data_IF_900361714871
#
_entry.id   IF_900361714871
#
_cell.length_a   1.000
_cell.length_b   1.000
_cell.length_c   1.000
_cell.angle_alpha   90.00
_cell.angle_beta   90.00
_cell.angle_gamma   90.00
#
_symmetry.space_group_name_H-M   'P 1'
#
loop_
_entity.id
_entity.type
_entity.pdbx_description
1 polymer ?
#
# COMPACT_ATOMS: atom_id res chain seq x y z
N UNK A 1 -61.60 36.96 -51.45
CA UNK A 1 -62.16 37.29 -49.63
C UNK A 1 -61.79 36.15 -49.07
N UNK A 2 -61.26 37.27 -47.89
CA UNK A 2 -60.70 36.17 -46.51
C UNK A 2 -61.53 35.15 -46.14
N UNK A 3 -60.93 34.29 -45.39
CA UNK A 3 -61.25 33.91 -44.12
C UNK A 3 -60.78 32.91 -43.63
N UNK A 4 -59.36 32.69 -42.86
CA UNK A 4 -58.53 31.69 -41.41
C UNK A 4 -59.31 31.42 -40.88
N UNK A 5 -59.58 30.24 -40.33
CA UNK A 5 -60.05 30.05 -39.10
C UNK A 5 -59.29 28.89 -38.33
N UNK A 6 -58.31 28.73 -37.69
CA UNK A 6 -57.37 28.10 -37.34
C UNK A 6 -58.26 26.55 -36.32
N UNK A 7 -57.48 25.55 -36.63
CA UNK A 7 -57.28 24.02 -36.18
C UNK A 7 -56.87 24.38 -34.60
N UNK A 8 -57.77 24.48 -33.73
CA UNK A 8 -57.73 24.36 -31.95
C UNK A 8 -57.35 23.02 -31.36
N UNK A 9 -55.82 22.69 -31.72
CA UNK A 9 -55.47 21.15 -30.71
C UNK A 9 -56.14 21.01 -29.41
N UNK A 10 -56.77 19.99 -29.33
CA UNK A 10 -57.00 19.74 -27.29
C UNK A 10 -56.02 19.30 -26.60
N UNK A 11 -55.58 19.43 -25.59
CA UNK A 11 -54.66 19.23 -24.57
C UNK A 11 -55.13 17.98 -23.78
N UNK A 12 -54.57 17.07 -23.84
CA UNK A 12 -54.64 16.09 -22.51
C UNK A 12 -54.07 16.50 -21.03
N UNK A 13 -55.09 16.45 -19.89
CA UNK A 13 -54.81 16.93 -18.95
C UNK A 13 -53.61 16.11 -18.53
N UNK A 14 -52.73 16.68 -17.61
CA UNK A 14 -51.45 15.28 -16.89
C UNK A 14 -51.86 15.72 -15.52
N UNK A 15 -52.83 14.82 -14.65
CA UNK A 15 -52.81 15.26 -13.22
C UNK A 15 -52.35 13.77 -12.62
N UNK A 16 -51.49 12.89 -13.51
CA UNK A 16 -51.25 11.19 -12.80
C UNK A 16 -49.35 11.93 -12.39
N UNK A 17 -48.85 12.85 -13.08
CA UNK A 17 -47.45 12.92 -12.29
C UNK A 17 -47.35 13.72 -11.11
N UNK A 18 -48.32 14.34 -10.55
CA UNK A 18 -47.92 14.86 -9.09
C UNK A 18 -47.87 14.00 -7.41
N UNK A 19 -48.09 12.76 -8.45
CA UNK A 19 -48.64 11.62 -7.28
C UNK A 19 -46.71 10.86 -7.04
N UNK A 20 -46.59 10.75 -8.18
CA UNK A 20 -45.07 9.99 -8.34
C UNK A 20 -43.77 11.06 -7.42
N UNK A 21 -44.13 12.22 -7.66
CA UNK A 21 -42.97 13.28 -7.15
C UNK A 21 -42.98 13.18 -5.14
N UNK A 22 -44.16 13.31 -5.05
CA UNK A 22 -44.59 13.53 -3.77
C UNK A 22 -44.41 12.47 -2.84
N UNK A 23 -43.94 10.88 -3.67
CA UNK A 23 -43.64 10.00 -3.22
C UNK A 23 -41.94 9.72 -2.85
N UNK A 24 -41.29 10.08 -3.93
CA UNK A 24 -39.94 10.14 -3.97
C UNK A 24 -40.08 11.27 -3.00
N UNK A 25 -40.20 12.19 -2.84
CA UNK A 25 -39.26 13.29 -1.58
C UNK A 25 -39.65 12.84 -0.38
N UNK A 26 -41.23 12.17 0.01
CA UNK A 26 -41.41 11.20 1.23
C UNK A 26 -40.30 10.25 1.95
N UNK A 27 -39.83 9.95 0.73
CA UNK A 27 -38.42 8.49 1.24
C UNK A 27 -37.02 9.20 1.55
N UNK A 28 -36.88 10.39 0.37
CA UNK A 28 -35.79 11.04 0.76
C UNK A 28 -35.34 11.91 2.67
N UNK A 29 -36.80 12.19 2.35
CA UNK A 29 -37.16 12.68 4.14
C UNK A 29 -36.89 11.52 5.41
N UNK A 30 -37.15 10.22 4.84
CA UNK A 30 -37.62 8.99 6.36
C UNK A 30 -35.96 8.37 5.79
N UNK A 31 -34.93 8.57 5.03
CA UNK A 31 -33.73 7.99 5.20
C UNK A 31 -32.54 9.07 5.63
N UNK A 32 -32.97 10.42 5.99
CA UNK A 32 -31.83 10.99 6.29
C UNK A 32 -31.89 11.57 8.29
N UNK A 33 -33.26 10.91 8.40
CA UNK A 33 -32.98 10.84 9.90
C UNK A 33 -32.96 9.33 11.09
N UNK A 34 -32.96 8.78 10.15
CA UNK A 34 -32.33 7.18 11.07
C UNK A 34 -30.64 6.89 11.27
N UNK A 35 -30.39 7.28 10.06
CA UNK A 35 -28.57 7.15 10.01
C UNK A 35 -27.59 8.17 10.78
N UNK A 36 -28.41 9.36 11.20
CA UNK A 36 -27.39 10.29 12.18
C UNK A 36 -27.30 10.68 13.62
N UNK A 37 -28.70 9.29 14.30
CA UNK A 37 -28.53 9.61 15.59
C UNK A 37 -27.86 8.42 16.40
N UNK A 38 -27.07 7.42 15.34
CA UNK A 38 -26.35 6.01 15.78
C UNK A 38 -24.98 7.14 15.99
N UNK A 39 -24.50 8.35 15.53
CA UNK A 39 -22.99 8.74 15.70
C UNK A 39 -23.54 10.03 16.61
N UNK A 40 -24.24 9.85 17.53
CA UNK A 40 -24.28 11.06 18.89
C UNK A 40 -24.41 10.37 20.35
N UNK A 41 -23.75 9.18 20.03
CA UNK A 41 -23.67 8.48 21.88
C UNK A 41 -22.77 7.28 21.82
N UNK A 42 -20.89 8.40 22.30
CA UNK A 42 -20.35 7.10 22.55
C UNK A 42 -18.87 8.19 22.81
N UNK A 43 -19.03 9.65 23.05
CA UNK A 43 -18.33 10.42 23.88
C UNK A 43 -18.77 10.94 25.27
N UNK A 44 -18.45 9.92 25.82
CA UNK A 44 -18.27 10.80 27.65
C UNK A 44 -17.24 9.49 28.05
N UNK A 45 -16.63 10.23 29.20
CA UNK A 45 -15.86 9.60 29.93
C UNK A 45 -15.23 7.91 30.24
N UNK A 46 -13.79 8.09 29.51
CA UNK A 46 -13.30 8.10 31.04
C UNK A 46 -12.15 9.05 30.83
N UNK A 47 -11.67 9.36 32.16
CA UNK A 47 -11.03 10.35 32.83
C UNK A 47 -9.07 10.18 32.75
N UNK A 48 -8.32 11.35 32.46
CA UNK A 48 -7.27 10.80 32.57
C UNK A 48 -6.85 11.29 34.03
N UNK A 49 -6.25 9.83 34.61
CA UNK A 49 -5.48 10.17 35.60
C UNK A 49 -4.46 10.22 35.77
N UNK A 50 -4.10 11.31 35.58
CA UNK A 50 -2.69 12.05 35.86
C UNK A 50 -2.95 12.67 37.22
N UNK A 51 -1.97 11.39 38.42
CA UNK A 51 -1.76 11.92 39.41
C UNK A 51 -1.01 10.40 40.19
N UNK A 52 -0.21 10.12 39.42
CA UNK A 52 0.89 8.98 40.50
C UNK A 52 2.42 9.98 40.15
N UNK A 53 2.42 11.14 39.87
CA UNK A 53 4.22 11.34 40.46
C UNK A 53 4.12 11.59 42.18
N UNK A 54 5.23 10.61 42.62
CA UNK A 54 5.64 11.27 43.89
C UNK A 54 6.76 9.99 44.56
N UNK A 55 7.72 9.69 44.32
CA UNK A 55 9.10 9.86 44.89
C UNK A 55 9.43 8.86 45.56
N UNK A 56 10.17 7.45 45.17
CA UNK A 56 11.44 7.38 45.69
C UNK A 56 12.42 6.81 44.80
N UNK A 57 13.27 7.59 44.06
CA UNK A 57 14.87 7.89 44.94
C UNK A 57 15.60 6.92 44.68
N UNK A 58 16.59 7.22 44.02
CA UNK A 58 17.51 6.14 43.48
C UNK A 58 18.58 5.70 44.58
N UNK A 59 19.05 4.26 44.38
CA UNK A 59 20.70 3.69 45.64
C UNK A 59 21.54 3.16 44.46
N UNK A 60 22.70 3.35 44.67
CA UNK A 60 24.02 3.17 44.19
C UNK A 60 24.42 2.76 42.38
N UNK A 61 25.01 3.93 42.19
CA UNK A 61 25.84 4.73 41.31
C UNK A 61 26.95 4.62 42.75
N UNK A 62 27.74 3.36 42.53
CA UNK A 62 29.70 3.99 43.18
C UNK A 62 29.85 2.19 43.17
N UNK A 63 31.03 1.86 42.83
CA UNK A 63 32.40 1.26 43.11
C UNK A 63 33.42 0.64 41.60
N UNK A 64 33.85 2.62 41.68
CA UNK A 64 35.13 2.34 40.57
C UNK A 64 36.40 2.29 42.02
N UNK A 65 37.42 1.75 41.60
CA UNK A 65 38.74 1.59 41.91
C UNK A 65 39.14 -0.19 41.90
N UNK A 66 39.96 -0.42 41.62
CA UNK A 66 41.37 -0.42 41.62
C UNK A 66 42.06 -0.94 40.28
N UNK A 67 42.91 0.00 39.39
CA UNK A 67 44.08 0.01 39.35
C UNK A 67 45.28 -1.21 39.83
N UNK A 68 45.15 -2.18 38.69
CA UNK A 68 46.66 -2.72 38.59
C UNK A 68 47.24 -2.41 37.43
N UNK A 69 48.79 -2.43 37.59
CA UNK A 69 50.04 -1.41 36.86
C UNK A 69 50.66 -2.81 36.63
N UNK A 70 51.18 -3.48 35.44
CA UNK A 70 52.85 -3.85 35.17
C UNK A 70 52.97 -4.43 34.11
N UNK A 71 53.87 -4.15 32.88
CA UNK A 71 53.92 -4.67 31.55
C UNK A 71 54.47 -5.83 30.98
N UNK A 72 54.49 -5.69 29.99
CA UNK A 72 55.17 -5.88 28.56
C UNK A 72 55.03 -7.58 28.61
N UNK A 73 54.35 -8.43 27.26
CA UNK A 73 55.12 -9.54 26.27
C UNK A 73 54.57 -8.83 25.14
N UNK A 74 55.38 -8.33 24.30
CA UNK A 74 55.01 -7.76 22.86
C UNK A 74 55.10 -9.54 21.82
N UNK A 75 54.14 -9.48 21.21
CA UNK A 75 53.77 -10.33 20.26
C UNK A 75 53.42 -9.56 19.29
N UNK A 76 54.01 -9.15 17.96
CA UNK A 76 53.40 -8.44 16.81
C UNK A 76 52.83 -9.49 16.03
N UNK A 77 51.19 -10.18 16.23
CA UNK A 77 50.57 -10.85 14.91
C UNK A 77 51.02 -10.04 13.69
N UNK A 78 51.69 -10.31 12.96
CA UNK A 78 51.67 -9.80 11.55
C UNK A 78 50.59 -10.67 11.10
N UNK A 79 50.18 -9.89 10.42
CA UNK A 79 49.09 -10.13 9.38
C UNK A 79 49.57 -10.05 7.84
N UNK A 80 50.24 -11.42 7.84
CA UNK A 80 50.08 -12.13 6.42
C UNK A 80 48.73 -11.35 5.90
N UNK A 81 49.31 -10.56 4.70
CA UNK A 81 47.64 -9.91 3.55
C UNK A 81 47.54 -11.50 2.86
N UNK A 82 47.03 -12.17 3.28
CA UNK A 82 46.40 -12.90 2.13
C UNK A 82 46.09 -12.53 0.92
N UNK A 83 46.13 -12.32 -0.34
CA UNK A 83 45.70 -11.94 -1.54
C UNK A 83 44.62 -13.00 -1.02
N UNK A 84 43.59 -12.30 -1.36
CA UNK A 84 42.05 -12.84 -1.71
C UNK A 84 42.24 -12.60 -3.20
N UNK A 85 42.74 -13.17 -4.12
CA UNK A 85 42.21 -13.24 -5.41
C UNK A 85 40.66 -13.52 -5.52
N UNK A 86 40.03 -12.78 -5.26
CA UNK A 86 38.75 -12.82 -5.36
C UNK A 86 38.41 -12.85 -6.89
N UNK A 87 38.66 -14.03 -7.47
CA UNK A 87 38.70 -14.36 -8.69
C UNK A 87 36.98 -13.51 -9.41
N UNK A 88 37.40 -12.36 -9.82
CA UNK A 88 36.08 -11.72 -10.68
C UNK A 88 35.13 -12.28 -11.23
N UNK A 89 34.26 -12.62 -10.33
CA UNK A 89 32.97 -13.53 -11.01
C UNK A 89 32.48 -12.53 -11.83
N UNK A 90 32.35 -13.03 -13.00
CA UNK A 90 31.26 -12.23 -14.12
C UNK A 90 30.13 -11.80 -14.03
N UNK A 91 30.07 -10.60 -13.75
CA UNK A 91 29.31 -9.72 -13.90
C UNK A 91 27.49 -10.36 -14.45
N UNK A 92 27.10 -11.30 -13.76
CA UNK A 92 25.86 -11.62 -13.99
C UNK A 92 24.94 -10.34 -13.92
N UNK A 93 24.25 -10.11 -15.26
CA UNK A 93 23.41 -9.26 -15.66
C UNK A 93 22.33 -8.95 -14.97
N UNK A 94 21.56 -9.07 -13.83
CA UNK A 94 20.23 -9.18 -13.04
C UNK A 94 20.68 -8.41 -11.92
N UNK A 95 19.39 -7.14 -12.39
CA UNK A 95 19.46 -6.99 -11.09
C UNK A 95 18.56 -6.85 -10.09
N UNK A 96 18.90 -6.74 -8.65
CA UNK A 96 18.14 -7.66 -7.56
C UNK A 96 17.50 -6.56 -6.59
N UNK A 97 15.84 -6.86 -7.02
CA UNK A 97 15.59 -5.91 -6.39
C UNK A 97 14.93 -6.29 -4.93
N UNK A 98 14.88 -6.16 -3.96
CA UNK A 98 14.29 -6.43 -2.40
C UNK A 98 13.40 -5.21 -2.25
N UNK A 99 11.86 -5.33 -1.88
CA UNK A 99 10.64 -4.62 -1.39
C UNK A 99 10.39 -4.94 -0.27
N UNK A 100 10.34 -4.61 0.72
CA UNK A 100 9.92 -4.59 1.99
C UNK A 100 8.15 -4.14 2.19
N UNK A 101 7.15 -4.54 2.81
CA UNK A 101 5.95 -3.84 3.52
C UNK A 101 5.92 -4.15 4.88
N UNK A 102 4.72 -3.42 5.27
CA UNK A 102 4.55 -3.93 7.13
C UNK A 102 2.69 -3.63 7.16
N UNK A 103 2.52 -3.98 8.20
CA UNK A 103 1.23 -3.89 8.84
C UNK A 103 0.95 -2.15 9.00
N UNK A 104 1.82 -1.62 8.73
CA UNK A 104 1.10 0.30 8.93
C UNK A 104 1.09 0.43 7.24
N UNK A 105 1.01 -0.62 6.46
CA UNK A 105 0.34 0.07 4.79
C UNK A 105 1.52 0.71 4.19
N UNK A 106 2.45 0.01 4.37
CA UNK A 106 3.80 1.04 3.76
C UNK A 106 4.72 -0.10 2.73
N UNK A 107 5.08 0.55 1.54
CA UNK A 107 6.33 0.10 0.76
C UNK A 107 7.68 0.74 1.29
N UNK A 108 8.98 0.02 1.70
CA UNK A 108 9.81 1.05 2.16
C UNK A 108 10.49 2.05 1.02
N UNK A 109 10.46 1.57 -0.17
CA UNK A 109 11.01 2.30 -1.24
C UNK A 109 9.23 2.45 -2.23
N UNK A 110 9.60 3.82 -2.92
CA UNK A 110 8.78 4.27 -3.80
C UNK A 110 9.00 4.54 -4.48
N UNK A 111 10.42 4.27 -4.83
CA UNK A 111 11.25 4.52 -6.29
C UNK A 111 12.29 3.02 -6.69
N UNK A 112 12.29 2.50 -7.76
CA UNK A 112 13.66 1.52 -7.98
C UNK A 112 13.87 1.47 -9.21
N UNK A 113 14.86 1.26 -9.17
CA UNK A 113 15.60 0.80 -10.78
C UNK A 113 16.06 -0.30 -11.43
N UNK A 114 15.89 -0.48 -12.77
CA UNK A 114 16.71 -1.59 -13.63
C UNK A 114 17.05 -0.80 -14.77
N UNK A 115 17.67 -1.80 -15.39
CA UNK A 115 18.34 -2.01 -16.60
C UNK A 115 17.10 -2.39 -17.98
N UNK A 116 16.73 -2.22 -19.03
CA UNK A 116 16.38 -2.93 -20.42
C UNK A 116 16.98 -4.04 -20.43
N UNK A 117 16.20 -5.09 -21.00
CA UNK A 117 16.25 -5.99 -21.36
C UNK A 117 17.16 -6.99 -20.48
N UNK A 118 17.42 -6.85 -19.41
CA UNK A 118 18.02 -7.93 -17.99
C UNK A 118 16.95 -7.87 -16.72
N UNK A 119 17.63 -9.56 -16.61
CA UNK A 119 16.72 -10.02 -15.87
C UNK A 119 16.44 -9.15 -14.40
N UNK A 120 15.39 -8.45 -13.71
CA UNK A 120 14.95 -8.24 -12.75
C UNK A 120 14.45 -9.60 -11.32
N UNK A 121 15.53 -9.78 -10.71
CA UNK A 121 15.17 -10.62 -9.05
C UNK A 121 14.74 -9.61 -8.51
N UNK A 122 12.91 -9.74 -8.18
CA UNK A 122 12.27 -8.84 -7.33
C UNK A 122 11.76 -9.55 -6.04
N UNK A 123 11.93 -9.75 -5.20
CA UNK A 123 11.41 -9.84 -3.67
C UNK A 123 10.65 -9.27 -2.56
N UNK A 124 9.35 -9.55 -3.16
CA UNK A 124 8.34 -8.40 -1.71
C UNK A 124 8.80 -9.51 -0.80
N UNK A 125 8.83 -8.50 0.54
CA UNK A 125 8.84 -9.10 2.09
C UNK A 125 7.39 -8.36 2.89
N UNK A 126 6.62 -9.20 3.04
CA UNK A 126 5.84 -8.82 4.56
C UNK A 126 6.70 -8.90 6.23
N UNK A 127 6.84 -7.65 6.66
CA UNK A 127 8.09 -7.63 7.46
C UNK A 127 7.08 -7.46 8.50
N UNK A 128 5.50 -6.90 8.60
CA UNK A 128 4.81 -7.25 9.26
C UNK A 128 4.06 -8.71 10.29
N UNK A 129 3.40 -8.81 11.24
CA UNK A 129 3.07 -9.92 12.02
C UNK A 129 1.20 -10.15 11.35
N UNK A 130 0.42 -9.64 10.77
CA UNK A 130 -0.85 -9.82 10.10
C UNK A 130 -1.08 -10.62 9.53
N UNK A 131 -2.29 -11.56 9.48
CA UNK A 131 -2.49 -12.47 8.10
C UNK A 131 -3.30 -11.71 7.41
N UNK A 132 -2.80 -12.13 5.45
CA UNK A 132 -2.91 -11.62 4.85
C UNK A 132 -4.44 -11.68 4.47
N UNK A 133 -5.73 -12.05 5.07
CA UNK A 133 -6.52 -11.73 5.16
C UNK A 133 -6.99 -10.76 5.35
N UNK A 134 -6.51 -9.54 6.51
CA UNK A 134 -6.60 -8.38 7.05
C UNK A 134 -5.66 -7.05 7.03
N UNK A 135 -4.43 -7.77 6.45
CA UNK A 135 -2.81 -6.93 6.10
C UNK A 135 -2.44 -7.35 4.58
N UNK A 136 -2.93 -7.96 3.81
CA UNK A 136 -2.26 -8.48 3.16
C UNK A 136 -1.42 -7.58 1.99
N UNK A 137 -0.32 -7.91 1.52
CA UNK A 137 0.80 -6.75 0.48
C UNK A 137 0.52 -7.55 -0.29
N UNK A 138 0.36 -7.35 -1.57
CA UNK A 138 1.19 -7.64 -2.87
C UNK A 138 1.57 -6.34 -3.49
N UNK A 139 2.37 -7.09 -4.59
CA UNK A 139 3.31 -6.26 -5.82
C UNK A 139 2.47 -6.66 -6.96
N UNK A 140 2.12 -5.51 -7.60
CA UNK A 140 1.92 -5.06 -9.43
C UNK A 140 2.19 -4.55 -10.21
N UNK A 141 2.74 -4.90 -11.05
CA UNK A 141 3.78 -3.80 -12.06
C UNK A 141 2.44 -3.59 -12.64
N UNK A 142 2.19 -1.96 -13.13
CA UNK A 142 1.30 -1.61 -14.17
C UNK A 142 2.02 -1.56 -15.61
N UNK A 143 1.10 -1.64 -16.66
CA UNK A 143 1.53 -1.35 -17.80
C UNK A 143 1.50 0.26 -17.97
N UNK A 144 2.38 0.74 -18.89
CA UNK A 144 2.41 2.43 -19.43
C UNK A 144 0.52 2.58 -19.41
N UNK A 145 0.39 4.09 -19.14
CA UNK A 145 -0.19 4.54 -18.93
C UNK A 145 -1.84 4.13 -18.76
N UNK A 146 -1.76 2.99 -17.62
CA UNK A 146 -2.88 2.47 -16.66
C UNK A 146 -3.07 3.15 -16.02
N UNK A 147 -4.02 3.79 -16.12
CA UNK A 147 -5.14 4.29 -14.65
C UNK A 147 -4.82 3.54 -13.20
N UNK A 148 -4.15 4.13 -12.22
CA UNK A 148 -3.91 3.63 -10.78
C UNK A 148 -5.37 3.19 -10.39
N UNK A 149 -6.18 4.62 -10.12
CA UNK A 149 -7.28 3.88 -9.71
C UNK A 149 -8.55 3.22 -10.22
N UNK A 150 -8.47 3.57 -11.39
CA UNK A 150 -9.72 2.27 -12.34
C UNK A 150 -8.60 0.80 -12.07
N UNK A 151 -7.99 0.86 -11.98
CA UNK A 151 -6.98 -0.70 -11.79
C UNK A 151 -7.12 -1.34 -10.57
N UNK A 152 -7.32 -0.23 -9.55
CA UNK A 152 -7.15 -0.58 -8.10
C UNK A 152 -8.75 -0.72 -7.67
N UNK A 153 -9.69 -0.03 -8.29
CA UNK A 153 -11.12 0.07 -8.13
C UNK A 153 -11.58 -1.53 -8.74
N UNK A 154 -11.02 -1.70 -10.17
CA UNK A 154 -11.19 -3.37 -10.91
C UNK A 154 -10.76 -4.05 -9.91
N UNK A 155 -9.92 -4.28 -9.17
CA UNK A 155 -9.30 -4.99 -8.65
C UNK A 155 -10.08 -5.47 -7.39
N UNK A 156 -11.29 -4.79 -6.87
CA UNK A 156 -11.90 -5.21 -5.64
C UNK A 156 -12.89 -6.17 -6.24
N UNK A 157 -13.35 -6.78 -7.46
CA UNK A 157 -14.23 -7.56 -7.80
C UNK A 157 -13.39 -9.13 -7.96
N UNK A 158 -12.12 -8.97 -7.35
CA UNK A 158 -11.44 -10.08 -7.88
C UNK A 158 -10.72 -11.06 -6.38
N UNK A 159 -11.38 -10.58 -5.64
CA UNK A 159 -10.88 -11.11 -4.32
C UNK A 159 -10.16 -12.51 -4.08
N UNK A 160 -11.06 -13.54 -4.82
CA UNK A 160 -11.22 -14.64 -5.01
C UNK A 160 -9.37 -15.20 -5.56
N UNK A 161 -9.22 -14.10 -6.47
CA UNK A 161 -7.73 -14.15 -7.02
C UNK A 161 -6.92 -13.10 -6.88
N UNK A 162 -7.04 -13.14 -5.41
CA UNK A 162 -6.01 -12.12 -4.80
C UNK A 162 -6.15 -10.66 -4.85
N UNK A 163 -7.22 -10.19 -5.33
CA UNK A 163 -7.36 -8.83 -5.93
C UNK A 163 -6.76 -8.32 -7.76
N UNK A 164 -6.22 -9.48 -7.93
CA UNK A 164 -5.46 -9.45 -9.14
C UNK A 164 -6.70 -9.42 -10.33
N UNK A 165 -7.18 -8.52 -11.07
CA UNK A 165 -7.58 -8.63 -12.36
C UNK A 165 -7.33 -9.97 -12.92
N UNK A 166 -8.11 -10.16 -14.48
CA UNK A 166 -8.04 -10.91 -15.26
C UNK A 166 -7.83 -10.24 -16.82
N UNK A 167 -7.55 -8.78 -17.05
CA UNK A 167 -7.28 -7.81 -17.95
C UNK A 167 -5.63 -8.42 -18.13
N UNK A 168 -4.97 -7.30 -18.83
CA UNK A 168 -3.83 -7.65 -19.67
C UNK A 168 -3.42 -6.06 -18.97
N UNK A 169 -4.05 -5.13 -18.09
CA UNK A 169 -2.82 -4.00 -17.66
C UNK A 169 -2.05 -3.79 -16.40
N UNK A 170 -1.37 -5.30 -16.43
CA UNK A 170 0.07 -5.32 -15.99
C UNK A 170 0.89 -6.12 -16.45
N UNK A 171 2.15 -6.15 -15.76
CA UNK A 171 3.15 -6.76 -16.79
C UNK A 171 3.08 -8.02 -15.62
N UNK A 172 3.72 -7.68 -14.49
CA UNK A 172 3.77 -8.74 -13.35
C UNK A 172 3.29 -8.48 -12.23
N UNK A 173 3.18 -9.42 -11.38
CA UNK A 173 2.40 -9.76 -10.14
C UNK A 173 2.96 -10.21 -8.89
N UNK A 174 3.38 -10.20 -7.81
CA UNK A 174 3.58 -11.57 -6.76
C UNK A 174 1.91 -11.73 -6.15
N UNK A 175 1.92 -12.72 -5.30
CA UNK A 175 0.49 -13.15 -4.86
C UNK A 175 0.75 -12.36 -3.75
N UNK A 176 -0.56 -12.65 -3.12
CA UNK A 176 -0.91 -12.02 -1.42
C UNK A 176 -0.14 -12.49 -0.50
N UNK A 177 0.82 -11.71 -0.12
CA UNK A 177 1.41 -12.13 1.05
C UNK A 177 0.83 -11.63 2.48
N UNK A 178 0.94 -12.56 3.86
CA UNK A 178 0.64 -12.36 5.36
C UNK A 178 2.21 -11.43 6.10
N UNK A 179 1.88 -11.40 7.09
CA UNK A 179 3.14 -11.14 8.02
C UNK A 179 4.14 -12.09 7.91
N UNK A 180 5.68 -11.53 8.08
CA UNK A 180 6.27 -13.03 7.89
C UNK A 180 6.63 -13.69 6.67
N UNK A 181 5.59 -13.49 5.64
CA UNK A 181 5.85 -14.32 4.16
C UNK A 181 6.84 -13.33 3.32
N UNK A 182 7.18 -14.01 2.27
CA UNK A 182 7.88 -13.54 1.60
C UNK A 182 7.86 -14.21 -0.05
N UNK A 183 7.96 -13.61 -1.10
CA UNK A 183 8.11 -14.61 -2.32
C UNK A 183 8.71 -13.63 -3.45
N UNK A 184 9.79 -14.57 -4.52
CA UNK A 184 10.66 -13.83 -5.41
C UNK A 184 10.24 -14.39 -6.87
N UNK A 185 10.23 -13.08 -7.08
CA UNK A 185 9.91 -13.60 -9.12
C UNK A 185 10.48 -12.77 -9.91
N UNK A 186 10.65 -13.36 -11.22
CA UNK A 186 12.13 -12.93 -12.23
C UNK A 186 11.28 -12.61 -13.73
N UNK A 187 11.40 -11.23 -13.93
CA UNK A 187 11.09 -11.03 -15.15
C UNK A 187 12.22 -9.79 -15.80
N UNK A 188 11.72 -9.88 -17.17
CA UNK A 188 12.48 -8.96 -17.88
C UNK A 188 11.28 -7.89 -18.54
N UNK A 189 11.86 -6.43 -18.29
CA UNK A 189 11.15 -5.17 -19.28
C UNK A 189 11.96 -5.08 -20.05
N UNK A 190 12.09 -4.72 -21.62
CA UNK A 190 12.34 -4.27 -22.70
C UNK A 190 12.75 -2.64 -23.26
N UNK A 191 11.35 -2.53 -23.02
CA UNK A 191 11.33 -1.05 -23.20
C UNK A 191 11.47 -0.34 -21.79
N UNK A 192 12.22 0.76 -22.37
CA UNK A 192 12.67 1.93 -20.86
C UNK A 192 11.77 2.64 -20.61
N UNK A 193 11.95 3.29 -19.26
CA UNK A 193 10.77 4.39 -19.10
C UNK A 193 10.43 3.76 -17.71
N UNK A 194 8.93 4.87 -17.48
CA UNK A 194 8.77 4.72 -15.82
C UNK A 194 7.24 3.77 -15.85
N UNK A 195 7.45 2.68 -14.73
CA UNK A 195 6.36 1.52 -14.42
C UNK A 195 5.41 2.34 -13.01
N UNK A 196 4.13 1.95 -12.97
CA UNK A 196 3.82 2.58 -11.72
C UNK A 196 3.52 1.24 -11.20
N UNK A 197 4.03 0.61 -9.61
CA UNK A 197 3.39 -0.47 -8.78
C UNK A 197 2.77 -0.05 -8.47
N UNK A 198 1.86 -1.20 -7.53
CA UNK A 198 0.46 -0.72 -6.26
C UNK A 198 0.72 -2.43 -5.38
N UNK A 199 0.05 -1.82 -4.56
CA UNK A 199 -0.45 -3.11 -3.93
C UNK A 199 -2.17 -2.80 -3.88
N UNK A 200 -2.75 -3.96 -4.42
CA UNK A 200 -3.88 -3.78 -4.88
C UNK A 200 -5.27 -4.71 -3.59
N UNK A 201 -4.42 -4.77 -2.11
CA UNK A 201 -5.62 -4.89 -1.35
C UNK A 201 -6.11 -3.80 -1.39
N UNK A 202 -7.69 -3.82 -0.94
CA UNK A 202 -8.73 -2.84 -1.02
C UNK A 202 -7.94 -1.66 -0.13
N UNK A 203 -7.92 -0.34 -0.99
CA UNK A 203 -7.83 0.42 0.04
C UNK A 203 -6.34 0.69 0.04
N UNK A 204 -5.42 -0.13 -0.17
CA UNK A 204 -3.94 0.42 0.19
C UNK A 204 -3.23 1.02 -0.99
N UNK A 205 -3.59 0.81 -2.15
CA UNK A 205 -2.46 1.87 -3.50
C UNK A 205 -3.17 2.96 -3.79
N UNK A 206 -3.90 3.50 -2.83
CA UNK A 206 -3.76 5.40 -1.88
C UNK A 206 -2.13 5.63 -1.45
N UNK A 207 -1.55 4.81 -1.18
CA UNK A 207 -0.38 4.68 0.03
C UNK A 207 0.99 3.87 -0.43
N UNK A 208 0.38 2.82 -0.57
CA UNK A 208 1.04 1.30 -1.04
C UNK A 208 1.62 1.89 -2.60
N UNK A 209 1.92 2.50 -3.20
CA UNK A 209 2.49 2.66 -4.74
C UNK A 209 4.00 3.30 -4.66
N UNK A 210 4.60 3.57 -5.99
CA UNK A 210 5.56 3.54 -6.35
C UNK A 210 5.94 3.53 -7.57
N UNK A 211 7.35 3.70 -8.09
CA UNK A 211 7.60 3.78 -9.49
C UNK A 211 8.86 2.96 -9.72
N UNK A 212 9.24 1.99 -11.10
CA UNK A 212 10.39 1.58 -11.40
C UNK A 212 10.77 1.67 -12.87
N UNK A 213 11.81 2.46 -12.69
CA UNK A 213 12.20 3.12 -14.20
C UNK A 213 13.55 2.06 -14.49
N UNK A 214 13.05 2.12 -15.52
CA UNK A 214 13.78 1.30 -17.00
C UNK A 214 14.84 2.23 -17.21
N UNK A 215 15.84 2.06 -17.30
CA UNK A 215 17.22 2.55 -18.07
C UNK A 215 18.06 1.65 -19.08
#
# INVERSE_FOLDING_TARGET
>A
MFILIASKEAKPNNDDDNKLEKFLLFKITILSTTKYKNLIMNCNFIKINHLMKIKIIPLLLMLFIISCKNESAKEKFSYERVQENVEKIESTEQTIIILNSNDLMLFDKTSLLARAGKNIRFTLNHTGKIGKEFMGHNFVLLKKDVDVDDFAMLALDFKENEYIPKNNDFIVHTRMLGGGESETINFIIEEPGTYKYVCTFPGHYQIMQGELTIE
#
